data_IF_070590874231
#
_entry.id   IF_070590874231
#
_cell.length_a   1.000
_cell.length_b   1.000
_cell.length_c   1.000
_cell.angle_alpha   90.00
_cell.angle_beta   90.00
_cell.angle_gamma   90.00
#
_symmetry.space_group_name_H-M   'P 1'
#
loop_
_entity.id
_entity.type
_entity.pdbx_description
1 polymer ?
#
# COMPACT_ATOMS: atom_id res chain seq x y z
N UNK A 1 8.55 7.63 -3.87
CA UNK A 1 7.75 8.25 -5.67
C UNK A 1 7.63 6.95 -6.52
N UNK A 2 7.07 7.37 -7.58
CA UNK A 2 7.14 6.05 -8.24
C UNK A 2 6.56 7.29 -9.99
N UNK A 3 6.69 6.58 -10.97
CA UNK A 3 6.67 6.92 -12.08
C UNK A 3 5.58 5.84 -12.60
N UNK A 4 3.95 6.48 -12.98
CA UNK A 4 3.60 5.40 -13.64
C UNK A 4 2.65 5.63 -15.19
N UNK A 5 2.49 4.83 -16.15
CA UNK A 5 1.71 5.38 -17.09
C UNK A 5 0.20 4.26 -17.34
N UNK A 6 -1.11 5.34 -17.46
CA UNK A 6 -2.17 4.91 -17.50
C UNK A 6 -3.10 6.29 -18.00
N UNK A 7 -4.26 5.53 -18.41
CA UNK A 7 -5.29 6.04 -19.03
C UNK A 7 -5.11 7.28 -19.85
N UNK A 8 -3.58 6.40 -20.87
CA UNK A 8 -2.89 7.87 -22.15
C UNK A 8 -1.84 9.03 -21.65
N UNK A 9 -1.94 8.60 -20.51
CA UNK A 9 -1.24 9.76 -19.08
C UNK A 9 0.27 8.95 -18.54
N UNK A 10 1.25 9.98 -18.45
CA UNK A 10 2.22 9.93 -17.43
C UNK A 10 2.25 10.75 -16.30
N UNK A 11 2.45 9.67 -15.20
CA UNK A 11 2.26 10.30 -13.89
C UNK A 11 3.59 10.40 -13.16
N UNK A 12 3.86 11.25 -12.28
CA UNK A 12 5.00 11.34 -11.05
C UNK A 12 4.13 11.37 -10.08
N UNK A 13 4.30 10.46 -9.20
CA UNK A 13 3.30 10.19 -7.73
C UNK A 13 3.96 10.17 -6.57
N UNK A 14 3.91 10.76 -5.47
CA UNK A 14 4.09 10.95 -4.32
C UNK A 14 3.26 11.15 -3.10
N UNK A 15 3.63 10.53 -2.21
CA UNK A 15 2.23 9.85 -0.92
C UNK A 15 1.89 11.10 0.03
N UNK A 16 2.42 12.30 -0.38
CA UNK A 16 1.74 13.64 0.11
C UNK A 16 1.29 14.93 -0.58
N UNK A 17 0.49 14.09 -1.86
CA UNK A 17 -0.66 15.03 -2.82
C UNK A 17 -1.27 14.61 -3.45
N UNK A 18 -1.33 15.52 -4.65
CA UNK A 18 -1.89 14.93 -6.26
C UNK A 18 -0.76 14.75 -6.92
N UNK A 19 -1.04 13.81 -7.72
CA UNK A 19 -0.04 12.80 -8.87
C UNK A 19 0.13 14.31 -9.66
N UNK A 20 1.43 14.41 -10.28
CA UNK A 20 1.92 15.54 -11.40
C UNK A 20 1.77 14.59 -12.59
N UNK A 21 1.60 15.21 -13.87
CA UNK A 21 1.37 14.89 -15.52
C UNK A 21 2.59 15.15 -15.38
N UNK A 22 3.22 14.64 -16.42
CA UNK A 22 4.20 14.47 -17.27
C UNK A 22 4.30 14.41 -18.41
N UNK A 23 5.24 15.08 -19.35
CA UNK A 23 5.48 15.04 -20.85
C UNK A 23 6.25 13.18 -21.24
N UNK A 24 6.11 12.80 -22.03
CA UNK A 24 7.29 11.75 -22.68
C UNK A 24 8.69 12.51 -22.57
N UNK A 25 8.89 13.61 -22.76
CA UNK A 25 10.03 14.21 -22.47
C UNK A 25 10.85 14.68 -20.80
N UNK A 26 9.39 13.78 -20.06
CA UNK A 26 9.86 13.68 -18.36
C UNK A 26 9.81 15.64 -18.01
N UNK A 27 9.33 16.37 -19.18
CA UNK A 27 8.80 18.09 -18.65
C UNK A 27 7.65 17.91 -17.61
N UNK A 28 7.75 18.52 -16.08
CA UNK A 28 6.12 18.47 -15.48
C UNK A 28 5.55 19.36 -16.15
N UNK A 29 4.21 19.03 -16.30
CA UNK A 29 3.20 19.62 -16.61
C UNK A 29 2.29 20.39 -15.70
N UNK A 30 1.87 19.55 -14.71
CA UNK A 30 1.21 20.17 -13.18
C UNK A 30 0.94 19.56 -12.67
N UNK A 31 0.41 19.61 -11.71
CA UNK A 31 -0.82 18.80 -10.96
C UNK A 31 -1.99 18.35 -11.50
N UNK A 32 -2.56 17.32 -11.40
CA UNK A 32 -3.21 16.33 -11.82
C UNK A 32 -4.58 15.64 -10.56
N UNK A 33 -5.65 16.58 -10.84
CA UNK A 33 -6.70 15.91 -9.80
C UNK A 33 -7.85 14.86 -10.20
N UNK A 34 -7.42 14.47 -11.33
CA UNK A 34 -8.61 13.79 -12.49
C UNK A 34 -10.28 14.18 -12.86
N UNK A 35 -9.35 14.87 -12.97
CA UNK A 35 -10.53 16.58 -13.53
C UNK A 35 -11.52 17.07 -12.20
N UNK A 36 -11.28 17.17 -11.42
CA UNK A 36 -12.05 17.87 -10.24
C UNK A 36 -12.55 16.78 -9.43
N UNK A 37 -12.15 15.33 -9.74
CA UNK A 37 -12.22 14.36 -8.57
C UNK A 37 -11.63 13.61 -7.37
N UNK A 38 -10.39 14.00 -7.34
CA UNK A 38 -9.54 14.56 -6.23
C UNK A 38 -9.79 15.63 -5.62
N UNK A 39 -10.10 16.19 -4.03
CA UNK A 39 -10.16 17.47 -3.42
C UNK A 39 -9.04 17.44 -3.06
N UNK A 40 -8.75 19.07 -2.69
CA UNK A 40 -7.72 19.47 -1.99
C UNK A 40 -7.64 18.78 -0.67
N UNK A 41 -6.44 18.46 -0.17
CA UNK A 41 -5.87 17.48 1.09
C UNK A 41 -6.06 15.92 0.46
N UNK A 42 -6.13 15.59 -0.82
CA UNK A 42 -6.25 14.04 -0.94
C UNK A 42 -4.62 14.10 -0.99
N UNK A 43 -3.87 12.81 -0.30
CA UNK A 43 -2.55 12.36 -1.14
C UNK A 43 -2.55 10.85 -1.70
N UNK A 44 -2.55 10.87 -2.86
CA UNK A 44 -2.57 9.34 -3.25
C UNK A 44 -1.67 8.54 -3.57
N UNK A 45 -1.75 7.47 -2.80
CA UNK A 45 -0.41 6.86 -2.96
C UNK A 45 0.46 6.57 -4.03
N UNK A 46 2.00 6.42 -3.67
CA UNK A 46 3.04 6.04 -4.75
C UNK A 46 3.07 5.33 -4.97
N UNK A 47 1.91 3.90 -5.24
CA UNK A 47 2.46 2.62 -5.23
C UNK A 47 1.01 1.94 -5.82
N UNK A 48 0.62 2.56 -6.52
CA UNK A 48 -0.70 2.25 -6.99
C UNK A 48 -0.38 0.50 -8.22
N UNK A 49 -1.56 -0.19 -8.58
CA UNK A 49 -1.51 -1.27 -8.87
C UNK A 49 -2.51 -0.83 -10.37
N UNK A 50 -1.85 -1.57 -11.24
CA UNK A 50 -2.59 -1.90 -12.40
C UNK A 50 -3.19 -3.41 -12.50
N UNK A 51 -4.86 -3.36 -12.67
CA UNK A 51 -4.97 -5.11 -12.68
C UNK A 51 -4.83 -5.15 -14.38
N UNK A 52 -3.84 -6.89 -14.47
CA UNK A 52 -3.81 -7.29 -15.67
C UNK A 52 -4.71 -7.44 -16.33
N UNK A 53 -6.01 -7.68 -15.77
CA UNK A 53 -6.94 -8.23 -16.93
C UNK A 53 -8.31 -6.92 -17.21
N UNK A 54 -8.11 -6.04 -16.30
CA UNK A 54 -9.05 -4.93 -16.65
C UNK A 54 -8.19 -3.59 -17.31
N UNK A 55 -7.02 -3.74 -16.82
CA UNK A 55 -6.19 -2.20 -17.23
C UNK A 55 -6.88 -1.04 -16.09
N UNK A 56 -7.58 -1.52 -15.22
CA UNK A 56 -7.97 -0.97 -13.94
C UNK A 56 -6.80 -0.11 -13.11
N UNK A 57 -6.51 1.20 -13.10
CA UNK A 57 -5.63 1.54 -11.88
C UNK A 57 -6.16 1.17 -10.30
N UNK A 58 -5.68 0.53 -9.39
CA UNK A 58 -6.31 0.39 -8.42
C UNK A 58 -5.37 1.22 -6.98
N UNK A 59 -5.38 2.14 -6.51
CA UNK A 59 -5.07 3.52 -5.45
C UNK A 59 -5.89 3.28 -4.13
N UNK A 60 -5.05 3.89 -3.63
CA UNK A 60 -5.98 4.95 -2.39
C UNK A 60 -5.74 6.12 -2.23
N UNK A 61 -6.51 7.21 -1.71
CA UNK A 61 -6.26 8.40 -1.40
C UNK A 61 -6.29 8.21 0.44
N UNK A 62 -5.51 9.21 1.09
CA UNK A 62 -5.74 9.56 2.53
C UNK A 62 -5.52 11.10 2.59
N UNK A 63 -6.79 11.50 3.64
CA UNK A 63 -6.34 13.06 4.19
C UNK A 63 -6.19 13.20 5.92
N UNK A 64 -6.04 14.05 5.95
CA UNK A 64 -5.14 13.81 7.28
C UNK A 64 -6.43 14.22 8.25
N UNK A 65 -7.44 15.19 8.00
CA UNK A 65 -8.68 15.40 8.56
C UNK A 65 -9.88 14.50 8.91
N UNK A 66 -9.44 13.20 7.95
CA UNK A 66 -10.34 12.28 7.63
C UNK A 66 -10.02 11.02 8.46
N UNK A 67 -11.15 10.58 9.18
CA UNK A 67 -11.12 9.15 10.03
C UNK A 67 -11.01 7.72 9.53
N UNK A 68 -10.58 7.75 7.95
CA UNK A 68 -10.90 6.97 6.52
C UNK A 68 -9.45 7.01 5.56
N UNK A 69 -9.22 5.88 5.51
CA UNK A 69 -8.36 6.31 3.73
C UNK A 69 -9.61 5.86 2.40
N UNK A 70 -9.42 6.41 1.06
CA UNK A 70 -10.64 5.52 -0.06
C UNK A 70 -9.42 4.59 -0.97
N UNK A 71 -9.83 3.50 -0.90
CA UNK A 71 -9.20 2.75 -1.99
C UNK A 71 -10.19 3.60 -3.01
N UNK A 72 -9.59 3.66 -4.39
CA UNK A 72 -9.72 4.04 -5.50
C UNK A 72 -9.74 3.33 -6.82
N UNK A 73 -10.61 2.55 -7.26
CA UNK A 73 -10.66 2.41 -8.69
C UNK A 73 -11.01 3.08 -9.68
N UNK A 74 -9.81 3.26 -11.10
CA UNK A 74 -9.71 3.98 -12.03
C UNK A 74 -9.62 3.07 -13.33
N UNK A 75 -10.76 3.45 -14.34
CA UNK A 75 -10.72 2.29 -15.36
C UNK A 75 -9.58 2.40 -16.46
N UNK A 76 -9.54 1.76 -16.94
CA UNK A 76 -8.42 1.55 -18.44
C UNK A 76 -7.99 3.01 -18.74
N UNK A 77 -9.41 3.93 -18.82
CA UNK A 77 -9.54 5.20 -19.88
C UNK A 77 -8.73 6.32 -18.59
N UNK A 78 -8.40 5.95 -17.63
CA UNK A 78 -8.04 7.10 -16.48
C UNK A 78 -9.78 7.82 -15.63
N UNK A 79 -10.53 7.09 -15.47
CA UNK A 79 -12.00 7.66 -14.96
C UNK A 79 -12.27 7.10 -13.89
N UNK A 80 -12.03 7.63 -12.57
CA UNK A 80 -12.39 7.23 -11.61
C UNK A 80 -14.16 6.19 -11.32
N UNK A 81 -14.32 5.24 -11.37
CA UNK A 81 -15.42 4.49 -11.28
C UNK A 81 -16.06 3.63 -10.00
N UNK A 82 -14.77 3.94 -9.12
CA UNK A 82 -15.53 3.46 -7.70
C UNK A 82 -14.37 4.07 -6.27
N UNK A 83 -15.30 4.36 -5.52
CA UNK A 83 -14.91 4.84 -4.12
C UNK A 83 -14.98 3.85 -3.15
N UNK A 84 -14.27 3.31 -2.45
CA UNK A 84 -14.21 2.33 -1.36
C UNK A 84 -13.84 3.18 0.16
N UNK A 85 -14.56 3.79 1.08
CA UNK A 85 -14.51 4.04 2.43
C UNK A 85 -14.04 2.91 3.48
N UNK A 86 -12.64 2.99 4.06
CA UNK A 86 -12.76 2.32 4.98
C UNK A 86 -11.63 2.95 6.57
N UNK A 87 -12.63 2.44 7.49
CA UNK A 87 -12.54 2.91 8.62
C UNK A 87 -10.81 3.40 8.62
N UNK A 88 -10.49 4.07 9.27
CA UNK A 88 -8.89 4.53 9.84
C UNK A 88 -8.89 5.44 10.84
N UNK A 89 -9.32 4.62 12.11
CA UNK A 89 -9.55 5.83 13.70
C UNK A 89 -8.32 6.44 14.23
N UNK A 90 -6.83 5.57 13.43
CA UNK A 90 -5.94 6.57 14.02
C UNK A 90 -5.23 6.67 12.78
N UNK A 91 -4.27 7.50 12.42
CA UNK A 91 -3.71 8.29 11.31
C UNK A 91 -2.11 6.86 11.34
N UNK A 92 -2.36 5.62 10.79
CA UNK A 92 -1.32 4.98 10.62
C UNK A 92 -0.76 4.85 8.69
N UNK A 93 0.70 4.92 9.20
CA UNK A 93 1.61 4.77 7.70
C UNK A 93 1.07 3.98 6.68
N UNK A 94 -0.38 3.99 5.74
CA UNK A 94 -0.04 3.11 5.07
C UNK A 94 0.62 3.35 3.68
N UNK A 95 1.41 3.02 3.05
CA UNK A 95 2.76 3.22 2.58
C UNK A 95 2.02 2.53 0.80
N UNK A 96 2.05 0.95 0.62
CA UNK A 96 1.88 0.63 -0.41
C UNK A 96 0.09 -0.61 -0.22
N UNK A 97 0.14 -0.90 -1.07
CA UNK A 97 -1.28 -1.98 -1.05
C UNK A 97 -1.44 -3.13 -2.49
N UNK A 98 -1.63 -4.13 -2.19
CA UNK A 98 -1.43 -5.37 -2.93
C UNK A 98 -2.65 -5.91 -3.77
N UNK A 99 -3.05 -6.09 -5.12
CA UNK A 99 -4.11 -6.90 -5.54
C UNK A 99 -3.32 -8.50 -5.05
N UNK A 100 -5.19 -9.00 -4.91
CA UNK A 100 -4.80 -10.51 -4.48
C UNK A 100 -6.38 -11.16 -5.17
N UNK A 101 -6.24 -11.41 -5.99
CA UNK A 101 -7.11 -11.82 -7.10
C UNK A 101 -8.64 -10.63 -6.88
N UNK A 102 -9.83 -11.14 -6.21
CA UNK A 102 -10.56 -10.26 -5.90
C UNK A 102 -10.75 -9.00 -5.03
N UNK A 103 -9.56 -9.33 -4.01
CA UNK A 103 -9.46 -8.20 -3.21
C UNK A 103 -8.42 -8.08 -3.25
N UNK A 104 -7.95 -6.31 -2.55
CA UNK A 104 -6.85 -5.78 -2.41
C UNK A 104 -6.44 -5.57 -0.80
N UNK A 105 -5.31 -5.97 -0.65
CA UNK A 105 -4.69 -5.99 0.92
C UNK A 105 -3.87 -5.05 1.30
N UNK A 106 -4.61 -4.38 2.35
CA UNK A 106 -3.58 -3.25 2.64
C UNK A 106 -3.18 -3.70 4.29
N UNK A 107 -1.78 -3.28 4.02
CA UNK A 107 -1.26 -3.24 6.06
C UNK A 107 -1.47 -2.12 6.51
N UNK A 108 -2.16 -2.24 7.82
CA UNK A 108 -2.47 -1.12 9.28
C UNK A 108 -1.41 -1.63 10.19
N UNK A 109 -0.34 -1.42 10.05
CA UNK A 109 0.82 -1.23 10.93
C UNK A 109 0.36 -0.57 12.45
N UNK A 110 0.85 -0.79 13.38
CA UNK A 110 0.90 0.05 14.61
C UNK A 110 1.84 1.49 14.69
N UNK A 111 1.93 1.88 13.52
CA UNK A 111 2.99 2.82 13.58
C UNK A 111 2.23 4.21 13.03
N UNK A 112 1.71 4.96 13.60
CA UNK A 112 0.81 6.51 13.55
C UNK A 112 1.84 7.75 13.55
N UNK A 113 1.08 8.66 12.80
CA UNK A 113 0.92 9.93 12.73
C UNK A 113 0.97 10.62 13.69
N UNK A 114 1.78 11.52 14.41
CA UNK A 114 1.29 12.67 15.83
C UNK A 114 1.44 13.94 15.29
N UNK A 115 0.19 14.70 14.39
CA UNK A 115 0.43 15.73 14.26
C UNK A 115 0.90 16.60 15.35
N UNK A 116 0.40 16.75 16.43
CA UNK A 116 0.96 17.36 17.03
C UNK A 116 2.42 17.53 17.52
N UNK A 117 2.83 16.76 17.69
CA UNK A 117 4.43 16.78 17.17
C UNK A 117 5.46 16.90 15.92
N UNK A 118 4.33 16.73 15.01
CA UNK A 118 4.79 17.46 13.68
C UNK A 118 4.94 18.91 13.65
N UNK A 119 3.74 19.67 14.36
CA UNK A 119 3.37 20.96 14.16
C UNK A 119 4.98 21.38 15.38
N UNK A 120 5.11 20.91 16.07
CA UNK A 120 6.64 21.49 16.98
C UNK A 120 7.77 21.13 16.53
N UNK A 121 7.73 20.49 15.02
CA UNK A 121 9.35 20.53 14.73
C UNK A 121 9.70 18.95 15.15
N UNK A 122 8.55 18.21 15.88
CA UNK A 122 9.01 16.60 16.67
C UNK A 122 9.28 15.71 15.65
N UNK A 123 9.54 14.94 15.95
CA UNK A 123 9.12 13.50 15.08
C UNK A 123 7.72 13.07 15.25
N UNK A 124 7.34 13.09 14.33
CA UNK A 124 6.01 12.78 13.95
C UNK A 124 5.45 11.43 14.34
N UNK A 125 6.39 10.37 14.65
CA UNK A 125 5.84 8.98 13.85
C UNK A 125 5.96 8.35 15.59
N UNK A 126 5.06 7.16 15.54
CA UNK A 126 4.52 7.01 16.71
C UNK A 126 4.76 5.56 16.66
N UNK A 127 5.59 4.24 17.13
CA UNK A 127 5.25 3.08 16.40
C UNK A 127 5.06 2.56 18.21
N UNK A 128 4.01 1.46 18.21
CA UNK A 128 3.34 0.62 19.29
C UNK A 128 3.45 -0.80 18.80
N UNK A 129 4.38 -1.41 19.63
CA UNK A 129 5.25 -2.77 19.51
C UNK A 129 3.92 -3.53 20.07
N UNK A 130 3.49 -3.51 21.28
CA UNK A 130 2.56 -4.08 21.82
C UNK A 130 0.95 -4.02 21.23
N UNK A 131 0.72 -2.86 20.41
CA UNK A 131 -0.43 -2.94 19.57
C UNK A 131 -0.56 -4.28 18.24
N UNK A 132 -1.68 -5.11 18.20
CA UNK A 132 -1.73 -5.93 16.86
C UNK A 132 -1.50 -5.13 15.52
N UNK A 133 -0.90 -4.98 14.80
CA UNK A 133 -0.95 -4.90 12.84
C UNK A 133 -2.41 -5.34 12.42
N UNK A 134 -2.94 -4.77 11.94
CA UNK A 134 -4.55 -5.00 10.84
C UNK A 134 -3.69 -5.71 9.90
N UNK A 135 -4.60 -6.22 9.06
CA UNK A 135 -4.57 -6.77 7.82
C UNK A 135 -6.03 -6.43 7.08
N UNK A 136 -6.04 -5.62 6.25
CA UNK A 136 -7.06 -5.52 5.61
C UNK A 136 -7.85 -5.43 3.91
N UNK A 137 -8.66 -6.60 4.19
CA UNK A 137 -8.48 -6.99 2.65
C UNK A 137 -9.89 -6.74 2.25
N UNK A 138 -10.06 -5.73 1.12
CA UNK A 138 -11.01 -5.37 0.73
C UNK A 138 -11.80 -5.58 -0.72
N UNK A 139 -12.73 -6.10 -0.92
CA UNK A 139 -13.16 -6.82 -2.11
C UNK A 139 -14.04 -5.94 -3.00
N UNK A 140 -12.70 -5.77 -4.21
CA UNK A 140 -12.88 -4.80 -5.26
C UNK A 140 -13.54 -4.22 -5.87
N UNK A 141 -15.07 -5.46 -5.87
CA UNK A 141 -16.44 -5.73 -6.62
C UNK A 141 -17.31 -4.99 -5.56
N UNK A 142 -16.83 -4.92 -4.30
CA UNK A 142 -18.43 -4.92 -3.13
C UNK A 142 -18.64 -6.09 -2.58
N UNK A 143 -18.71 -5.87 -1.13
CA UNK A 143 -18.88 -6.54 0.04
C UNK A 143 -18.41 -5.88 1.37
N UNK A 144 -18.43 -7.71 2.05
CA UNK A 144 -17.61 -6.93 3.60
C UNK A 144 -16.11 -6.57 3.40
N UNK A 145 -15.83 -5.76 4.18
CA UNK A 145 -14.35 -5.10 4.22
C UNK A 145 -14.08 -6.56 5.75
N UNK A 146 -12.73 -7.12 5.22
CA UNK A 146 -12.17 -8.51 5.98
C UNK A 146 -11.13 -7.90 6.50
N UNK A 147 -11.42 -7.87 8.33
CA UNK A 147 -10.06 -7.26 9.00
C UNK A 147 -9.40 -8.45 9.90
N UNK A 148 -7.93 -8.37 9.76
CA UNK A 148 -7.44 -9.81 10.20
C UNK A 148 -6.39 -8.95 11.47
N UNK A 149 -5.80 -9.68 12.34
CA UNK A 149 -5.04 -9.25 13.09
C UNK A 149 -3.61 -10.31 13.24
N UNK A 150 -2.39 -9.66 13.29
CA UNK A 150 -1.16 -10.35 13.86
C UNK A 150 -0.49 -9.55 14.72
N UNK A 151 0.61 -10.29 15.57
CA UNK A 151 1.81 -9.70 15.99
C UNK A 151 2.25 -8.03 15.28
N UNK A 152 2.72 -7.17 15.99
CA UNK A 152 3.30 -5.91 15.19
C UNK A 152 4.36 -6.34 14.71
N UNK A 153 4.03 -5.90 13.24
CA UNK A 153 5.22 -5.67 11.82
C UNK A 153 5.10 -4.24 11.47
N UNK A 154 5.66 -4.21 10.40
CA UNK A 154 5.91 -3.22 9.71
C UNK A 154 6.22 -3.71 8.42
N UNK A 155 5.89 -3.21 6.85
CA UNK A 155 5.99 -3.34 5.50
C UNK A 155 6.03 -1.85 4.86
N UNK A 156 7.38 -1.92 3.93
CA UNK A 156 7.12 -0.53 2.70
C UNK A 156 6.39 -1.05 2.13
N UNK A 157 6.85 -2.26 1.18
CA UNK A 157 6.45 -2.82 -0.14
C UNK A 157 6.18 -4.11 -0.17
N UNK A 158 5.55 -4.12 -0.95
CA UNK A 158 4.61 -5.56 -1.38
C UNK A 158 5.34 -5.90 -2.64
N UNK A 159 5.50 -7.57 -2.64
CA UNK A 159 6.58 -8.13 -3.82
C UNK A 159 4.74 -8.79 -5.01
N UNK A 160 4.23 -9.02 -4.21
CA UNK A 160 3.01 -9.64 -5.21
C UNK A 160 1.88 -10.38 -4.02
N UNK A 161 0.92 -10.29 -4.37
CA UNK A 161 -0.28 -11.74 -3.87
C UNK A 161 -1.10 -12.42 -4.77
N UNK A 162 -1.86 -13.00 -4.27
CA UNK A 162 -2.92 -14.00 -5.61
C UNK A 162 -3.98 -14.46 -4.36
N UNK A 163 -5.16 -14.92 -4.87
CA UNK A 163 -6.00 -15.89 -4.07
C UNK A 163 -5.53 -17.24 -4.74
N UNK A 164 -6.30 -17.97 -3.61
CA UNK A 164 -5.98 -19.64 -4.24
C UNK A 164 -7.16 -20.86 -3.05
N UNK A 165 -7.45 -20.88 -3.14
CA UNK A 165 -9.03 -22.21 -2.49
C UNK A 165 -9.27 -21.25 -1.45
N UNK A 166 -9.80 -20.24 -1.52
CA UNK A 166 -10.23 -19.37 -0.43
C UNK A 166 -9.32 -18.71 0.66
N UNK A 167 -7.57 -18.54 0.31
CA UNK A 167 -7.12 -17.67 0.43
C UNK A 167 -6.43 -16.92 0.11
N UNK A 168 -6.17 -15.46 0.95
CA UNK A 168 -5.01 -14.63 0.23
C UNK A 168 -3.53 -14.77 0.32
N UNK A 169 -2.62 -15.20 -0.44
CA UNK A 169 -1.27 -15.58 -0.20
C UNK A 169 -0.51 -13.96 -0.42
N UNK A 170 0.04 -13.57 0.07
CA UNK A 170 0.55 -12.50 -0.13
C UNK A 170 2.24 -12.50 0.57
N UNK A 171 2.84 -11.73 -0.79
CA UNK A 171 4.65 -12.05 -0.55
C UNK A 171 5.20 -10.97 -0.49
N UNK A 172 5.62 -10.02 0.80
CA UNK A 172 5.88 -8.76 1.46
C UNK A 172 7.39 -8.98 1.81
N UNK A 173 7.74 -7.90 2.19
CA UNK A 173 9.27 -7.10 2.92
C UNK A 173 8.76 -7.01 4.48
N UNK A 174 9.02 -8.30 5.49
CA UNK A 174 8.78 -7.68 6.85
C UNK A 174 9.99 -6.60 7.35
N UNK A 175 9.05 -6.24 8.42
CA UNK A 175 10.61 -5.26 9.27
C UNK A 175 9.71 -5.51 10.48
N UNK A 176 10.49 -5.73 11.64
CA UNK A 176 10.07 -5.64 13.18
C UNK A 176 9.66 -4.53 13.91
N UNK A 177 9.84 -3.33 12.99
CA UNK A 177 9.71 -2.21 13.17
C UNK A 177 9.76 -1.08 12.63
N UNK A 178 8.98 0.47 11.89
CA UNK A 178 9.29 0.85 11.13
C UNK A 178 10.38 2.23 11.52
N UNK A 179 11.37 1.94 10.23
CA UNK A 179 12.67 2.71 10.39
C UNK A 179 12.16 4.06 10.38
N UNK A 180 12.51 5.23 11.36
CA UNK A 180 12.20 6.56 11.57
C UNK A 180 13.09 7.06 10.75
N UNK A 181 13.04 8.00 10.26
CA UNK A 181 14.20 8.90 9.98
C UNK A 181 15.21 9.33 10.42
N UNK A 182 15.03 10.12 11.64
CA UNK A 182 16.18 10.47 12.66
C UNK A 182 16.67 9.25 12.77
N UNK A 183 16.33 7.80 13.02
CA UNK A 183 17.22 6.65 13.10
C UNK A 183 17.77 6.14 12.26
N UNK A 184 17.73 6.83 10.64
CA UNK A 184 17.80 5.79 9.60
C UNK A 184 19.69 5.67 9.52
N UNK A 185 20.25 6.57 9.82
CA UNK A 185 21.42 6.12 10.12
C UNK A 185 22.19 5.34 11.26
N UNK A 186 21.88 5.22 11.81
CA UNK A 186 21.84 4.04 13.15
C UNK A 186 21.11 3.26 13.41
N UNK A 187 19.73 2.82 12.85
CA UNK A 187 19.51 1.34 12.85
C UNK A 187 19.41 0.52 11.84
N UNK A 188 19.46 1.39 10.53
CA UNK A 188 18.38 0.66 9.61
C UNK A 188 20.10 -0.69 8.83
N UNK A 189 21.08 -1.09 9.68
CA UNK A 189 22.08 -2.04 9.30
C UNK A 189 21.55 -3.02 10.28
N UNK A 190 20.55 -3.37 11.49
CA UNK A 190 20.71 -4.00 11.69
C UNK A 190 19.06 -3.97 12.55
N UNK A 191 18.19 -3.63 11.39
CA UNK A 191 16.99 -4.21 11.42
C UNK A 191 16.80 -5.56 10.38
N UNK A 192 16.28 -6.44 10.51
CA UNK A 192 15.73 -7.65 10.07
C UNK A 192 14.64 -7.32 9.13
N UNK A 193 14.74 -7.56 8.08
CA UNK A 193 14.25 -7.24 6.53
C UNK A 193 14.10 -8.59 5.57
N UNK A 194 13.77 -9.02 5.47
CA UNK A 194 13.39 -10.39 4.83
C UNK A 194 11.81 -10.35 4.44
N UNK A 195 11.65 -11.43 2.94
CA UNK A 195 10.48 -11.65 2.35
C UNK A 195 10.18 -12.87 3.65
N UNK A 196 8.70 -12.39 3.58
CA UNK A 196 7.67 -13.19 4.24
C UNK A 196 6.94 -13.61 3.28
N UNK A 197 6.08 -14.57 3.42
CA UNK A 197 4.38 -15.01 2.99
C UNK A 197 3.53 -15.07 4.17
N UNK A 198 2.72 -13.80 4.35
CA UNK A 198 1.14 -14.36 4.62
C UNK A 198 0.24 -15.03 4.03
N UNK A 199 -0.22 -15.99 4.78
CA UNK A 199 -1.61 -16.48 4.09
C UNK A 199 -2.87 -16.33 5.12
N UNK A 200 -3.73 -15.49 4.52
CA UNK A 200 -5.41 -15.12 5.40
C UNK A 200 -6.39 -16.16 4.62
N UNK A 201 -6.87 -17.04 5.70
CA UNK A 201 -8.04 -17.85 5.17
C UNK A 201 -9.49 -16.72 5.58
N UNK A 202 -9.81 -17.00 4.28
CA UNK A 202 -11.33 -15.92 4.13
C UNK A 202 -12.44 -16.52 4.98
N UNK A 203 -12.48 -17.73 4.77
CA UNK A 203 -13.46 -18.77 6.03
C UNK A 203 -13.19 -18.13 7.43
N UNK A 204 -11.92 -18.74 8.12
CA UNK A 204 -11.65 -18.62 9.51
C UNK A 204 -11.09 -17.96 9.81
N UNK A 205 -10.77 -16.60 9.17
CA UNK A 205 -9.81 -15.52 9.90
C UNK A 205 -8.23 -15.78 10.05
N UNK A 206 -7.94 -17.19 10.07
CA UNK A 206 -6.61 -17.56 10.37
C UNK A 206 -5.71 -16.65 9.43
N UNK A 207 -4.67 -16.76 10.26
CA UNK A 207 -3.34 -15.86 9.70
C UNK A 207 -2.09 -16.63 9.93
N UNK A 208 -1.47 -16.75 9.03
CA UNK A 208 -0.01 -17.53 8.88
C UNK A 208 1.08 -16.73 8.19
N UNK A 209 2.15 -16.56 9.07
CA UNK A 209 3.18 -15.66 8.23
C UNK A 209 4.31 -16.78 8.78
N UNK A 210 5.39 -16.97 7.53
CA UNK A 210 6.74 -17.31 7.43
C UNK A 210 7.49 -16.78 6.49
N UNK A 211 8.86 -16.73 7.27
CA UNK A 211 10.32 -15.77 5.98
C UNK A 211 10.17 -17.40 5.13
N UNK A 212 10.75 -16.53 3.88
CA UNK A 212 10.80 -17.28 2.66
C UNK A 212 11.98 -17.56 2.28
N UNK A 213 12.81 -16.55 2.95
CA UNK A 213 14.26 -16.48 2.72
C UNK A 213 15.15 -15.67 3.93
N UNK A 214 16.05 -16.17 3.78
CA UNK A 214 17.63 -15.57 4.98
C UNK A 214 18.34 -13.87 4.13
N UNK A 215 17.85 -13.57 2.65
CA UNK A 215 18.20 -12.71 2.05
C UNK A 215 18.12 -11.31 2.62
N UNK A 216 18.77 -10.26 3.29
CA UNK A 216 18.27 -8.96 3.28
C UNK A 216 17.92 -8.48 2.23
N UNK A 217 16.47 -7.87 2.14
CA UNK A 217 15.66 -7.61 0.91
C UNK A 217 15.07 -6.14 1.37
N UNK A 218 14.86 -5.27 0.28
CA UNK A 218 13.76 -4.08 0.08
C UNK A 218 13.52 -4.11 -1.68
N UNK A 219 12.64 -3.34 -1.71
CA UNK A 219 11.92 -3.02 -2.76
C UNK A 219 11.73 -4.26 -3.75
N UNK A 220 11.09 -4.98 -3.15
CA UNK A 220 10.59 -6.26 -3.94
C UNK A 220 9.38 -6.64 -5.12
N UNK A 221 10.16 -6.93 -5.93
CA UNK A 221 8.84 -6.97 -7.20
C UNK A 221 8.85 -8.20 -8.09
N UNK A 222 7.64 -8.16 -8.77
CA UNK A 222 7.13 -9.66 -9.33
C UNK A 222 6.84 -8.62 -10.99
N UNK A 223 6.92 -9.51 -12.08
CA UNK A 223 5.96 -9.34 -13.55
C UNK A 223 4.65 -8.23 -12.96
N UNK A 224 4.60 -7.57 -13.46
CA UNK A 224 3.30 -6.59 -13.35
C UNK A 224 2.37 -7.30 -14.30
N UNK A 225 2.10 -8.37 -14.94
CA UNK A 225 1.82 -8.83 -15.90
C UNK A 225 0.57 -9.89 -14.98
N UNK A 226 1.42 -10.03 -13.89
CA UNK A 226 0.49 -11.36 -12.78
C UNK A 226 0.56 -10.16 -11.68
N UNK A 227 0.42 -9.17 -11.72
CA UNK A 227 -0.15 -8.55 -10.52
C UNK A 227 -1.27 -9.12 -10.28
N UNK A 228 -1.56 -9.25 -8.59
CA UNK A 228 -3.10 -9.94 -8.33
C UNK A 228 -3.01 -11.68 -8.58
N UNK A 229 -1.93 -11.77 -9.53
CA UNK A 229 -2.16 -13.56 -9.89
C UNK A 229 -1.07 -14.80 -9.66
N UNK A 230 -0.98 -16.10 -9.09
CA UNK A 230 -0.13 -17.06 -9.17
C UNK A 230 1.08 -16.83 -10.09
N UNK A 231 2.32 -16.66 -9.39
CA UNK A 231 3.82 -16.08 -9.96
C UNK A 231 4.72 -17.35 -9.63
N UNK A 232 5.67 -17.25 -10.30
CA UNK A 232 6.54 -17.80 -9.62
C UNK A 232 8.22 -17.01 -9.32
N UNK A 233 8.69 -16.02 -9.96
CA UNK A 233 9.37 -15.58 -9.84
C UNK A 233 9.78 -14.02 -8.68
N UNK A 234 10.05 -13.91 -7.78
CA UNK A 234 10.14 -12.05 -7.32
C UNK A 234 11.78 -12.25 -7.46
N UNK A 235 11.71 -10.47 -7.21
CA UNK A 235 13.09 -10.07 -7.42
C UNK A 235 13.15 -9.07 -6.27
N UNK A 236 14.29 -8.44 -5.59
CA UNK A 236 14.70 -7.82 -4.61
C UNK A 236 15.70 -7.62 -4.27
#
# INVERSE_FOLDING_TARGET
TSVLQHGGKLYSLWEGGFPHLMTSGLDTVGLYNYDGYLKPGDALTAHPKVCPDTGALITCTQRWDQPYFTLQIIDKQGKPVRAIEVPMPRKAIIHDLQLCGDYVVIFYPPAYHDINKALKGEDPFLWEPETPAKIIAIPRNGGDILWFETPAFFSWHFCNGFERDGKLIIDYVWMEKIPFAKNMNSGLEKQTRNMHRMTLDLKTKAVTDHKVGDIYCEFSRSDERLCGKPYKYGFA
#
